data_IF_598283986697
#
_entry.id   IF_598283986697
#
_cell.length_a   1.000
_cell.length_b   1.000
_cell.length_c   1.000
_cell.angle_alpha   90.00
_cell.angle_beta   90.00
_cell.angle_gamma   90.00
#
_symmetry.space_group_name_H-M   'P 1'
#
loop_
_entity.id
_entity.type
_entity.pdbx_description
1 polymer ?
#
# COMPACT_ATOMS: atom_id res chain seq x y z
N UNK A 1 16.42 26.50 -3.43
CA UNK A 1 15.02 26.24 -3.78
C UNK A 1 13.75 25.19 -3.20
N UNK A 2 13.40 26.53 -2.82
CA UNK A 2 12.03 26.12 -1.51
C UNK A 2 11.12 25.05 -2.09
N UNK A 3 10.80 23.97 -2.24
CA UNK A 3 9.13 23.49 -2.43
C UNK A 3 8.83 23.83 -0.96
N UNK A 4 7.71 24.88 -1.32
CA UNK A 4 6.94 25.12 -0.40
C UNK A 4 6.08 24.01 0.05
N UNK A 5 6.23 23.44 1.46
CA UNK A 5 5.60 22.49 2.24
C UNK A 5 4.28 23.67 1.94
N UNK A 6 2.80 23.27 1.17
CA UNK A 6 1.77 23.86 1.42
C UNK A 6 0.65 23.99 2.92
N UNK A 7 1.13 24.70 3.69
CA UNK A 7 0.67 24.84 4.96
C UNK A 7 -0.53 24.64 5.20
N UNK A 8 -1.45 23.78 5.18
CA UNK A 8 -3.06 23.69 5.57
C UNK A 8 -3.79 24.91 6.28
N UNK A 9 -3.22 26.13 5.80
CA UNK A 9 -4.19 27.16 6.41
C UNK A 9 -5.79 27.40 5.71
N UNK A 10 -6.89 27.15 6.22
CA UNK A 10 -8.10 27.01 6.31
C UNK A 10 -8.81 28.51 5.52
N UNK A 11 -8.22 28.12 4.31
CA UNK A 11 -9.16 29.25 3.01
C UNK A 11 -10.87 28.07 2.99
N UNK A 12 -11.93 28.88 3.11
CA UNK A 12 -13.15 28.34 2.80
C UNK A 12 -13.13 28.01 1.24
N UNK A 13 -12.25 27.09 0.49
CA UNK A 13 -11.97 27.42 -0.46
C UNK A 13 -12.72 25.93 -1.22
N UNK A 14 -13.23 27.01 -2.29
CA UNK A 14 -14.45 26.95 -3.83
C UNK A 14 -14.02 25.17 -4.24
N UNK A 15 -12.53 25.03 -3.91
CA UNK A 15 -11.77 23.47 -5.02
C UNK A 15 -11.76 22.79 -3.93
N UNK A 16 -12.40 21.42 -4.06
CA UNK A 16 -11.72 20.17 -3.18
C UNK A 16 -10.34 19.79 -3.64
N UNK A 17 -9.43 19.88 -2.79
CA UNK A 17 -8.25 18.77 -3.76
C UNK A 17 -8.14 17.79 -2.81
N UNK A 18 -7.58 16.66 -3.83
CA UNK A 18 -7.31 15.45 -2.85
C UNK A 18 -6.57 14.86 -3.35
N UNK A 19 -5.46 13.73 -2.86
CA UNK A 19 -4.41 13.47 -2.78
C UNK A 19 -4.73 12.03 -1.91
N UNK A 20 -4.95 10.80 -2.64
CA UNK A 20 -5.03 9.82 -2.32
C UNK A 20 -3.96 8.72 -2.86
N UNK A 21 -2.82 8.12 -1.66
CA UNK A 21 -1.72 7.75 -1.52
C UNK A 21 -1.52 7.25 -0.73
N UNK A 22 -0.54 6.19 -0.20
CA UNK A 22 -0.54 5.20 1.08
C UNK A 22 0.23 6.03 2.17
N UNK A 23 -0.10 7.40 2.33
CA UNK A 23 -0.35 8.38 3.57
C UNK A 23 -1.33 8.60 3.59
N UNK A 24 -2.45 8.81 2.73
CA UNK A 24 -4.00 9.08 2.86
C UNK A 24 -5.05 8.11 2.87
N UNK A 25 -4.71 6.68 2.35
CA UNK A 25 -5.70 5.21 2.28
C UNK A 25 -5.14 4.55 3.29
N UNK A 26 -5.59 3.65 4.10
CA UNK A 26 -5.48 2.87 4.48
C UNK A 26 -5.04 1.19 3.57
N UNK A 27 -6.08 1.18 2.89
CA UNK A 27 -6.33 0.18 2.05
C UNK A 27 -4.99 -0.23 0.97
N UNK A 28 -4.42 1.39 0.39
CA UNK A 28 -3.61 1.79 -0.44
C UNK A 28 -2.38 1.40 0.32
N UNK A 29 -2.26 1.65 1.55
CA UNK A 29 -1.09 1.20 2.54
C UNK A 29 -0.83 0.12 2.89
N UNK A 30 -1.81 -1.11 3.30
CA UNK A 30 -1.84 -2.00 3.46
C UNK A 30 -1.66 -2.98 2.18
N UNK A 31 -2.18 -2.66 0.83
CA UNK A 31 -1.85 -3.42 -0.46
C UNK A 31 -0.05 -3.09 -0.40
N UNK A 32 0.26 -1.85 0.02
CA UNK A 32 1.82 -1.57 -0.53
C UNK A 32 2.48 -2.61 0.36
N UNK A 33 2.24 -2.47 1.72
CA UNK A 33 2.86 -3.06 2.93
C UNK A 33 3.02 -4.30 2.63
N UNK A 34 1.64 -4.60 2.65
CA UNK A 34 2.00 -6.55 1.66
C UNK A 34 2.29 -6.98 0.79
N UNK A 35 2.82 -6.26 -0.66
CA UNK A 35 3.44 -6.35 -1.80
C UNK A 35 4.96 -6.14 -1.33
N UNK A 36 5.43 -4.78 -1.15
CA UNK A 36 6.60 -4.45 -0.60
C UNK A 36 7.34 -5.28 0.73
N UNK A 37 6.32 -5.69 1.67
CA UNK A 37 6.99 -6.58 2.49
C UNK A 37 7.11 -8.01 2.29
N UNK A 38 6.54 -8.69 1.39
CA UNK A 38 6.22 -9.77 1.02
C UNK A 38 7.88 -9.79 0.15
N UNK A 39 8.01 -9.41 -0.46
CA UNK A 39 9.50 -9.14 -1.40
C UNK A 39 10.86 -9.26 -0.28
N UNK A 40 10.21 -8.25 0.48
CA UNK A 40 11.51 -7.85 1.82
C UNK A 40 11.68 -9.44 2.28
N UNK A 41 10.83 -9.85 2.53
CA UNK A 41 10.23 -11.38 3.58
C UNK A 41 10.69 -12.57 2.55
N UNK A 42 10.76 -12.63 1.19
CA UNK A 42 11.05 -13.58 0.57
C UNK A 42 12.40 -13.49 -0.05
N UNK A 43 13.24 -12.16 -0.16
CA UNK A 43 14.83 -12.02 -0.02
C UNK A 43 15.62 -12.30 1.08
N UNK A 44 14.72 -12.05 2.09
CA UNK A 44 15.18 -12.22 3.49
C UNK A 44 15.51 -13.70 3.54
N UNK A 45 14.24 -14.45 3.68
CA UNK A 45 14.10 -15.74 3.63
C UNK A 45 15.41 -16.29 3.17
N UNK A 46 15.69 -15.69 1.51
CA UNK A 46 16.62 -16.84 1.14
C UNK A 46 17.96 -16.69 1.63
N UNK A 47 18.41 -15.35 2.08
CA UNK A 47 19.50 -14.92 2.31
C UNK A 47 19.76 -15.39 3.78
N UNK A 48 18.29 -15.56 4.63
CA UNK A 48 18.93 -16.20 5.64
C UNK A 48 19.18 -17.38 5.88
N UNK A 49 18.50 -18.56 4.81
CA UNK A 49 18.61 -19.83 4.50
C UNK A 49 20.32 -19.90 4.72
N UNK A 50 20.30 -18.89 3.32
CA UNK A 50 21.91 -19.40 3.08
C UNK A 50 22.96 -19.20 4.17
N UNK A 51 22.72 -18.30 4.69
CA UNK A 51 23.35 -17.97 5.82
C UNK A 51 23.46 -19.49 7.26
N UNK A 52 22.23 -19.46 7.10
CA UNK A 52 22.30 -20.84 8.41
C UNK A 52 22.58 -22.30 7.81
N UNK A 53 22.60 -22.27 6.86
CA UNK A 53 23.62 -23.55 6.07
C UNK A 53 25.18 -23.13 6.05
N UNK A 54 25.46 -21.88 6.16
CA UNK A 54 26.72 -21.79 6.02
C UNK A 54 27.41 -21.86 7.47
N UNK A 55 26.65 -21.42 8.49
CA UNK A 55 27.24 -21.39 9.50
C UNK A 55 26.78 -22.33 10.41
N UNK A 56 25.44 -23.02 9.69
CA UNK A 56 25.79 -24.62 10.32
C UNK A 56 26.58 -25.93 10.25
N UNK A 57 27.99 -25.48 9.53
CA UNK A 57 28.92 -25.92 9.57
C UNK A 57 29.83 -25.89 10.28
N UNK A 58 29.74 -25.11 10.84
CA UNK A 58 30.56 -24.52 12.27
C UNK A 58 29.84 -25.01 13.36
N UNK A 59 28.69 -25.20 13.38
CA UNK A 59 27.47 -25.52 14.34
C UNK A 59 27.08 -23.89 15.11
N UNK A 60 27.06 -23.31 14.38
CA UNK A 60 26.95 -21.56 14.73
C UNK A 60 25.33 -21.41 14.32
N UNK A 61 24.57 -22.56 13.81
CA UNK A 61 23.25 -22.28 13.25
C UNK A 61 21.99 -21.75 14.07
N UNK A 62 22.54 -21.59 15.49
CA UNK A 62 21.42 -21.32 16.45
C UNK A 62 21.80 -19.83 16.55
N UNK A 63 23.19 -18.85 16.66
CA UNK A 63 23.21 -17.68 16.23
C UNK A 63 22.84 -17.18 15.29
N UNK A 64 22.69 -17.68 14.21
CA UNK A 64 21.51 -17.06 13.42
C UNK A 64 20.29 -16.94 13.10
N UNK A 65 19.49 -17.72 13.85
CA UNK A 65 18.48 -17.81 14.19
C UNK A 65 17.88 -16.73 15.43
N UNK A 66 19.01 -16.99 16.15
CA UNK A 66 18.42 -15.82 17.46
C UNK A 66 18.93 -14.45 16.77
N UNK A 67 19.95 -14.73 15.88
CA UNK A 67 20.18 -12.75 15.31
C UNK A 67 18.93 -12.17 14.26
N UNK A 68 18.21 -13.66 13.81
CA UNK A 68 17.00 -13.26 12.93
C UNK A 68 15.63 -12.50 13.71
N UNK A 69 15.19 -13.63 14.57
CA UNK A 69 14.75 -13.43 15.87
C UNK A 69 14.90 -11.99 16.11
N UNK A 70 16.07 -11.57 17.02
CA UNK A 70 16.43 -10.25 17.77
C UNK A 70 15.82 -9.15 16.57
N UNK A 71 16.50 -8.97 15.36
CA UNK A 71 16.15 -7.93 14.49
C UNK A 71 14.45 -7.97 14.25
N UNK A 72 14.09 -8.82 13.83
CA UNK A 72 12.22 -9.18 14.02
C UNK A 72 11.86 -8.31 15.21
N UNK A 73 12.33 -8.77 16.28
CA UNK A 73 11.77 -8.01 17.14
C UNK A 73 12.35 -6.47 17.97
N UNK A 74 13.18 -6.27 17.32
CA UNK A 74 13.55 -5.30 17.24
C UNK A 74 12.32 -4.32 16.38
N UNK A 75 12.30 -4.74 15.10
CA UNK A 75 11.59 -3.71 14.39
C UNK A 75 9.93 -4.05 14.67
N UNK A 76 9.58 -5.01 15.17
CA UNK A 76 8.13 -4.87 16.33
C UNK A 76 8.45 -3.77 17.17
N UNK A 77 9.04 -3.87 17.73
CA UNK A 77 9.11 -3.11 19.17
C UNK A 77 9.12 -1.51 18.46
N UNK A 78 10.10 -1.54 17.37
CA UNK A 78 9.76 0.10 17.42
C UNK A 78 8.63 0.83 16.61
N UNK A 79 7.89 -0.28 15.90
CA UNK A 79 6.89 -0.34 15.56
C UNK A 79 5.55 -0.42 16.52
N UNK A 80 5.73 -0.55 17.53
CA UNK A 80 4.80 -0.39 18.83
C UNK A 80 5.06 0.66 19.57
N UNK A 81 5.79 1.66 19.08
CA UNK A 81 6.61 2.96 19.79
C UNK A 81 5.72 4.28 18.91
N UNK A 82 5.38 5.01 19.80
CA UNK A 82 4.69 6.26 19.43
C UNK A 82 5.81 7.12 18.75
N UNK A 83 7.03 6.86 19.27
CA UNK A 83 8.30 7.86 19.51
C UNK A 83 9.52 7.61 18.29
N UNK A 84 8.84 6.24 17.25
CA UNK A 84 10.13 5.93 16.36
C UNK A 84 11.13 6.51 16.09
N UNK A 85 11.31 8.21 15.54
CA UNK A 85 11.72 8.78 15.33
C UNK A 85 13.35 8.96 16.23
N UNK A 86 13.12 9.95 17.66
CA UNK A 86 13.68 10.08 18.10
C UNK A 86 14.45 8.70 19.02
N UNK A 87 13.75 7.57 18.88
CA UNK A 87 14.65 5.92 19.05
C UNK A 87 15.73 6.18 18.19
N UNK A 88 15.29 5.95 16.72
CA UNK A 88 16.63 6.32 15.99
C UNK A 88 17.19 6.86 15.64
N UNK A 89 17.03 8.44 15.84
CA UNK A 89 18.14 8.82 16.12
C UNK A 89 19.42 9.07 17.16
N UNK A 90 18.81 8.16 17.95
CA UNK A 90 19.69 7.40 19.26
C UNK A 90 20.40 6.89 18.81
N UNK A 91 19.80 6.05 18.28
CA UNK A 91 20.52 4.94 17.85
C UNK A 91 22.02 5.41 16.65
N UNK A 92 21.41 6.10 15.66
CA UNK A 92 21.66 6.47 14.53
C UNK A 92 22.93 7.75 14.82
N UNK A 93 22.87 8.77 15.98
CA UNK A 93 24.22 9.77 16.22
C UNK A 93 24.86 8.91 15.83
N UNK A 94 25.70 7.84 16.38
CA UNK A 94 27.40 7.70 16.04
C UNK A 94 27.28 7.56 14.65
N UNK A 95 26.28 7.14 13.96
CA UNK A 95 26.74 6.94 12.58
C UNK A 95 26.65 7.90 11.74
N UNK A 96 27.09 8.05 10.60
CA UNK A 96 26.94 9.17 9.54
C UNK A 96 25.96 8.37 8.26
N UNK A 97 24.65 8.33 8.72
CA UNK A 97 23.54 8.29 8.18
C UNK A 97 22.53 9.00 8.41
N UNK A 98 21.79 9.57 7.49
CA UNK A 98 20.80 10.14 6.98
C UNK A 98 19.75 9.47 7.63
N UNK A 99 18.77 9.94 9.06
CA UNK A 99 17.61 8.84 9.25
C UNK A 99 16.54 9.47 8.24
N UNK A 100 15.76 8.38 8.12
CA UNK A 100 14.28 8.87 7.33
C UNK A 100 13.32 9.44 8.08
N UNK A 101 12.57 10.64 7.70
CA UNK A 101 11.98 11.61 8.56
C UNK A 101 10.46 11.59 8.11
N UNK A 102 9.84 11.67 8.50
CA UNK A 102 7.99 11.74 8.75
C UNK A 102 7.29 10.42 7.61
N UNK A 103 6.86 11.14 6.68
CA UNK A 103 6.24 9.75 5.65
C UNK A 103 7.16 9.06 5.08
N UNK A 104 8.23 9.31 4.87
CA UNK A 104 9.77 8.45 4.52
C UNK A 104 9.80 7.20 5.68
N UNK A 105 10.14 7.88 6.93
CA UNK A 105 9.70 6.57 7.78
C UNK A 105 9.10 5.84 8.22
N UNK A 106 7.32 6.04 8.20
CA UNK A 106 6.24 5.48 8.14
C UNK A 106 6.48 4.23 6.97
N UNK A 107 6.78 4.88 6.40
CA UNK A 107 6.84 4.26 4.71
C UNK A 107 7.97 2.84 5.32
N UNK A 108 8.89 3.15 5.40
CA UNK A 108 10.17 2.00 6.26
C UNK A 108 9.48 1.09 6.90
N UNK A 109 8.81 2.26 7.84
CA UNK A 109 8.60 1.00 9.13
C UNK A 109 7.18 -0.41 8.32
N UNK A 110 6.16 0.48 8.00
CA UNK A 110 5.24 -0.25 7.09
C UNK A 110 5.73 -1.44 6.25
N UNK A 111 6.93 -1.66 5.51
CA UNK A 111 7.40 -2.03 4.86
C UNK A 111 8.48 -2.88 5.76
N UNK A 112 8.71 -2.80 6.68
CA UNK A 112 9.85 -3.40 7.68
C UNK A 112 8.97 -4.21 8.51
N UNK A 113 7.86 -3.77 8.84
CA UNK A 113 6.39 -4.47 9.31
C UNK A 113 5.69 -5.93 8.65
N UNK A 114 5.54 -5.36 7.94
CA UNK A 114 4.96 -6.22 6.91
C UNK A 114 6.72 -7.36 6.07
N UNK A 115 7.52 -7.06 6.25
CA UNK A 115 8.73 -8.12 6.21
C UNK A 115 9.01 -8.87 7.44
N UNK A 116 8.28 -8.84 8.33
CA UNK A 116 8.63 -9.58 9.46
C UNK A 116 7.28 -10.12 9.33
N UNK A 117 6.01 -9.71 8.86
CA UNK A 117 4.65 -10.31 9.39
C UNK A 117 4.69 -11.71 8.19
N UNK A 118 5.48 -11.03 6.98
CA UNK A 118 5.09 -11.53 5.67
C UNK A 118 6.13 -13.30 5.86
N UNK A 119 7.32 -12.49 6.58
CA UNK A 119 8.66 -14.16 6.71
C UNK A 119 7.74 -14.93 7.53
N UNK A 120 7.52 -14.64 8.82
CA UNK A 120 6.66 -15.33 9.58
C UNK A 120 5.60 -16.41 8.97
N UNK A 121 4.97 -15.55 8.02
CA UNK A 121 3.95 -16.72 7.24
C UNK A 121 4.24 -17.75 6.47
N UNK A 122 5.49 -17.32 5.30
CA UNK A 122 6.54 -18.02 4.75
C UNK A 122 6.92 -18.86 5.47
N UNK A 123 8.05 -18.79 6.27
CA UNK A 123 8.36 -19.39 7.37
C UNK A 123 8.21 -20.90 7.69
N UNK A 124 6.57 -20.34 8.61
CA UNK A 124 5.43 -21.36 9.24
C UNK A 124 5.11 -22.08 8.04
N UNK A 125 4.63 -21.78 6.84
CA UNK A 125 4.34 -22.73 5.75
C UNK A 125 5.60 -23.51 5.18
N UNK A 126 6.90 -22.99 5.15
CA UNK A 126 7.79 -23.92 4.82
C UNK A 126 7.94 -25.31 6.39
N UNK A 127 7.89 -24.46 7.48
CA UNK A 127 7.98 -25.47 8.52
C UNK A 127 7.20 -26.25 8.90
N UNK A 128 5.75 -26.25 8.42
CA UNK A 128 4.68 -27.15 8.52
C UNK A 128 4.45 -27.96 7.41
N UNK A 129 5.37 -28.07 6.41
CA UNK A 129 5.27 -28.46 4.80
C UNK A 129 6.70 -29.63 4.99
N UNK A 130 7.59 -29.36 6.48
CA UNK A 130 8.37 -29.58 6.50
C UNK A 130 8.21 -30.94 7.44
N UNK A 131 7.51 -30.32 8.78
CA UNK A 131 6.33 -31.16 9.41
C UNK A 131 5.90 -32.38 8.54
N UNK A 132 5.01 -32.29 8.22
CA UNK A 132 4.24 -33.08 7.34
C UNK A 132 4.73 -34.47 6.36
N UNK A 133 5.92 -33.56 6.05
CA UNK A 133 6.62 -34.43 4.63
C UNK A 133 7.44 -35.74 5.38
N UNK A 134 8.25 -34.93 7.04
CA UNK A 134 8.88 -35.92 7.78
C UNK A 134 8.36 -36.90 8.67
N UNK A 135 6.60 -36.86 8.73
CA UNK A 135 5.90 -37.42 9.45
C UNK A 135 4.75 -38.50 8.65
N UNK A 136 5.28 -38.14 7.26
CA UNK A 136 4.24 -38.56 6.03
C UNK A 136 2.78 -38.72 6.28
N UNK A 137 2.33 -37.76 6.97
CA UNK A 137 1.17 -37.09 7.34
C UNK A 137 -0.02 -36.80 6.34
N UNK A 138 0.67 -36.33 4.75
CA UNK A 138 0.00 -36.44 3.50
C UNK A 138 0.73 -37.11 2.51
N UNK A 139 0.18 -37.83 1.00
CA UNK A 139 0.57 -38.57 0.37
C UNK A 139 1.34 -37.76 -0.79
N UNK A 140 1.11 -35.88 -0.52
CA UNK A 140 1.71 -34.89 -1.63
C UNK A 140 2.54 -34.40 -0.95
N UNK A 141 3.13 -34.85 0.45
CA UNK A 141 4.29 -34.39 0.86
C UNK A 141 4.03 -32.77 1.34
N UNK A 142 5.40 -31.95 1.32
CA UNK A 142 5.94 -30.47 1.87
C UNK A 142 4.94 -29.82 0.16
N UNK A 143 5.44 -30.37 -1.06
CA UNK A 143 4.83 -29.53 -2.38
C UNK A 143 3.88 -28.80 -1.95
N UNK A 144 2.38 -28.87 -1.44
CA UNK A 144 1.62 -27.91 -1.39
C UNK A 144 1.85 -26.12 -0.36
N UNK A 145 2.81 -26.48 0.85
CA UNK A 145 2.85 -25.43 1.42
C UNK A 145 4.29 -24.84 1.04
N UNK A 146 5.19 -25.07 -0.06
CA UNK A 146 5.91 -24.63 -1.02
C UNK A 146 5.05 -23.96 -1.95
N UNK A 147 4.28 -24.50 -2.49
CA UNK A 147 3.71 -24.15 -3.40
C UNK A 147 2.76 -22.79 -2.86
N UNK A 148 2.31 -23.15 -2.14
CA UNK A 148 1.23 -21.45 -1.24
C UNK A 148 2.17 -20.59 -0.82
N UNK A 149 3.34 -20.75 -0.54
CA UNK A 149 4.61 -19.55 0.16
C UNK A 149 4.89 -19.31 -1.42
N UNK A 150 5.54 -19.54 -2.34
CA UNK A 150 5.57 -19.30 -3.82
C UNK A 150 4.74 -18.55 -4.73
N UNK A 151 3.03 -18.70 -4.17
CA UNK A 151 2.48 -17.83 -5.06
C UNK A 151 1.91 -16.47 -4.03
N UNK A 152 2.26 -16.33 -2.58
CA UNK A 152 2.71 -14.90 -2.34
C UNK A 152 3.24 -14.34 -3.17
N UNK A 153 4.70 -14.53 -4.46
CA UNK A 153 4.72 -13.21 -4.49
C UNK A 153 4.23 -13.08 -5.88
N UNK A 154 3.69 -13.47 -6.93
CA UNK A 154 3.19 -13.19 -7.82
C UNK A 154 1.51 -12.44 -7.08
N UNK A 155 0.97 -12.89 -6.10
CA UNK A 155 -0.22 -11.89 -5.28
C UNK A 155 0.66 -10.81 -4.86
N UNK A 156 1.85 -10.91 -4.36
CA UNK A 156 2.42 -9.29 -3.85
C UNK A 156 2.20 -8.54 -4.62
N UNK A 157 3.05 -8.68 -6.30
CA UNK A 157 3.15 -7.84 -7.23
C UNK A 157 1.67 -7.48 -7.70
N UNK A 158 0.73 -8.18 -7.66
CA UNK A 158 -0.81 -8.27 -8.54
C UNK A 158 -1.25 -6.93 -6.98
N UNK A 159 -0.74 -7.00 -5.79
CA UNK A 159 -0.97 -5.91 -5.06
C UNK A 159 -0.87 -4.59 -5.13
N UNK A 160 0.81 -4.78 -5.20
CA UNK A 160 1.52 -3.43 -5.66
C UNK A 160 1.02 -2.54 -6.48
N UNK A 161 0.82 -3.54 -7.85
CA UNK A 161 -0.04 -2.96 -9.01
C UNK A 161 -1.33 -2.71 -9.07
N UNK A 162 -2.40 -3.27 -7.87
CA UNK A 162 -3.64 -2.33 -7.92
C UNK A 162 -3.29 -1.43 -6.77
N UNK A 163 -2.26 -1.64 -5.92
CA UNK A 163 -1.73 0.07 -5.30
C UNK A 163 -1.78 0.98 -6.20
N UNK A 164 -0.92 0.80 -7.17
CA UNK A 164 -0.15 1.90 -8.00
C UNK A 164 -1.76 2.60 -8.43
N UNK A 165 -2.49 1.65 -9.36
CA UNK A 165 -3.71 1.62 -9.63
C UNK A 165 -4.94 2.90 -9.04
N UNK A 166 -4.84 2.35 -7.55
CA UNK A 166 -5.78 2.81 -6.34
C UNK A 166 -5.08 4.48 -5.89
N UNK A 167 -4.11 4.66 -6.20
CA UNK A 167 -3.30 5.85 -6.10
C UNK A 167 -4.35 7.42 -7.14
N UNK A 168 -4.59 8.01 -6.80
CA UNK A 168 -5.48 9.05 -7.32
C UNK A 168 -5.36 10.50 -6.85
N UNK A 169 -5.07 11.07 -7.82
CA UNK A 169 -4.49 12.29 -7.12
C UNK A 169 -5.31 13.73 -7.96
N UNK A 170 -6.39 14.45 -7.78
CA UNK A 170 -7.39 15.41 -8.39
C UNK A 170 -7.47 16.73 -7.99
N UNK A 171 -8.33 17.55 -7.91
CA UNK A 171 -9.45 18.22 -7.59
C UNK A 171 -11.16 18.41 -8.26
N UNK A 172 -11.43 18.45 -7.27
CA UNK A 172 -13.39 18.76 -7.56
C UNK A 172 -13.26 20.50 -7.49
N UNK A 173 -13.76 21.56 -8.94
CA UNK A 173 -14.14 22.66 -8.44
C UNK A 173 -15.39 22.58 -8.40
N UNK A 174 -16.31 23.41 -7.54
CA UNK A 174 -17.88 23.39 -6.84
C UNK A 174 -18.55 24.14 -7.96
N UNK A 175 -17.78 25.19 -8.16
CA UNK A 175 -18.16 26.47 -9.03
C UNK A 175 -18.16 26.20 -10.54
N UNK A 176 -17.02 25.78 -11.08
CA UNK A 176 -17.07 25.47 -12.70
C UNK A 176 -17.18 23.95 -12.64
N UNK A 177 -17.92 23.44 -11.23
CA UNK A 177 -18.29 21.84 -11.90
C UNK A 177 -17.85 20.80 -12.68
N UNK A 178 -16.37 21.13 -12.42
CA UNK A 178 -15.56 20.20 -13.35
C UNK A 178 -14.41 19.52 -12.26
N UNK A 179 -14.22 18.51 -12.73
CA UNK A 179 -13.42 17.61 -11.93
C UNK A 179 -12.36 17.22 -12.48
N UNK A 180 -10.89 17.97 -12.05
CA UNK A 180 -9.63 18.26 -12.79
C UNK A 180 -8.31 16.51 -11.96
N UNK A 181 -8.15 15.84 -13.47
CA UNK A 181 -7.24 14.74 -12.78
C UNK A 181 -5.83 15.21 -12.89
N UNK A 182 -5.21 14.58 -12.32
CA UNK A 182 -3.69 14.74 -12.43
C UNK A 182 -2.75 14.80 -13.67
N UNK A 183 -3.70 14.33 -14.77
CA UNK A 183 -3.24 14.91 -15.94
C UNK A 183 -3.82 16.02 -16.71
N UNK A 184 -2.66 16.94 -16.92
CA UNK A 184 -3.39 18.22 -17.23
C UNK A 184 -4.45 18.36 -17.83
N UNK A 185 -4.94 17.59 -19.32
CA UNK A 185 -5.69 17.68 -20.33
C UNK A 185 -6.98 16.67 -19.83
N UNK A 186 -6.69 15.87 -18.31
CA UNK A 186 -8.65 15.31 -18.32
C UNK A 186 -8.84 16.15 -17.26
N UNK A 187 -9.40 17.30 -17.49
CA UNK A 187 -10.92 17.86 -16.92
C UNK A 187 -12.47 17.15 -17.48
N UNK A 188 -12.93 16.85 -16.31
CA UNK A 188 -14.55 16.65 -16.60
C UNK A 188 -15.36 17.19 -15.93
N UNK A 189 -16.03 17.50 -17.20
CA UNK A 189 -17.29 18.66 -16.56
C UNK A 189 -18.16 17.90 -16.84
N UNK A 190 -18.86 18.49 -15.34
CA UNK A 190 -20.09 17.84 -14.58
C UNK A 190 -21.39 17.86 -15.30
N UNK A 191 -21.27 18.57 -15.77
CA UNK A 191 -23.14 19.44 -16.65
C UNK A 191 -22.75 18.08 -17.74
N UNK A 192 -22.09 17.80 -18.20
CA UNK A 192 -22.21 16.68 -19.50
C UNK A 192 -22.53 14.97 -19.11
N UNK A 193 -22.67 15.10 -17.25
CA UNK A 193 -22.93 13.39 -16.63
C UNK A 193 -24.46 13.21 -16.39
N UNK A 194 -24.85 12.74 -16.87
CA UNK A 194 -26.09 11.94 -16.32
C UNK A 194 -27.11 11.09 -15.32
N UNK A 195 -25.84 10.51 -14.90
CA UNK A 195 -26.01 9.61 -13.83
C UNK A 195 -24.83 9.39 -13.36
N UNK A 196 -24.47 9.21 -11.72
CA UNK A 196 -23.71 8.57 -10.85
C UNK A 196 -23.93 7.65 -9.51
N UNK A 197 -23.47 6.30 -10.36
CA UNK A 197 -23.25 5.62 -9.86
C UNK A 197 -22.04 5.45 -8.66
N UNK A 198 -22.34 5.38 -7.37
CA UNK A 198 -21.65 5.08 -6.34
C UNK A 198 -20.77 3.87 -6.13
N UNK A 199 -19.88 2.88 -5.61
CA UNK A 199 -19.99 1.75 -5.31
C UNK A 199 -18.89 1.95 -3.77
N UNK A 200 -19.08 2.50 -2.55
CA UNK A 200 -18.07 1.95 -1.61
C UNK A 200 -17.63 1.10 -1.45
N UNK A 201 -15.65 1.23 -1.00
CA UNK A 201 -14.67 -0.10 -0.81
C UNK A 201 -13.97 -0.02 -0.08
N UNK A 202 -14.00 -0.16 1.06
CA UNK A 202 -13.56 0.62 2.53
C UNK A 202 -13.48 1.88 2.42
N UNK A 203 -12.45 2.60 2.84
CA UNK A 203 -12.15 4.18 2.55
C UNK A 203 -11.80 5.07 1.33
N UNK A 204 -12.69 4.30 0.35
CA UNK A 204 -12.62 4.65 -1.21
C UNK A 204 -14.16 4.24 -1.54
N UNK A 205 -14.21 5.24 -3.27
CA UNK A 205 -15.58 5.39 -3.32
C UNK A 205 -15.31 5.28 -4.90
N UNK A 206 -15.51 3.99 -5.48
CA UNK A 206 -15.91 3.90 -7.46
C UNK A 206 -16.89 4.70 -7.87
N UNK A 207 -17.17 5.59 -8.31
CA UNK A 207 -17.47 6.93 -9.39
C UNK A 207 -18.06 6.20 -10.59
N UNK A 208 -18.69 5.84 -10.97
CA UNK A 208 -19.65 5.46 -12.32
C UNK A 208 -19.59 6.62 -13.08
N UNK A 209 -19.36 6.98 -14.07
CA UNK A 209 -20.09 8.16 -14.96
C UNK A 209 -20.75 7.64 -15.55
N UNK A 210 -22.14 7.69 -16.19
CA UNK A 210 -22.91 7.85 -17.17
C UNK A 210 -22.95 9.35 -18.30
N UNK A 211 -22.18 9.24 -19.21
CA UNK A 211 -21.92 10.93 -19.77
C UNK A 211 -23.53 10.54 -20.62
N UNK A 212 -23.97 11.61 -20.84
CA UNK A 212 -25.22 12.62 -21.42
C UNK A 212 -24.49 12.17 -23.56
N UNK A 213 -25.42 11.79 -23.79
CA UNK A 213 -24.92 11.96 -25.65
C UNK A 213 -25.52 13.46 -25.93
N UNK A 214 -25.58 14.47 -26.04
CA UNK A 214 -26.40 15.55 -26.63
C UNK A 214 -25.92 14.89 -28.13
N UNK A 215 -26.74 15.15 -29.05
CA UNK A 215 -26.85 15.23 -30.78
C UNK A 215 -26.48 13.63 -30.88
N UNK A 216 -26.43 12.77 -30.06
CA UNK A 216 -26.10 11.51 -30.19
C UNK A 216 -24.31 11.11 -30.31
N UNK A 217 -23.67 12.34 -30.24
CA UNK A 217 -22.20 12.30 -30.20
C UNK A 217 -21.60 11.59 -29.19
N UNK A 218 -19.98 11.17 -29.23
CA UNK A 218 -19.54 10.32 -28.28
C UNK A 218 -19.25 11.79 -27.13
N UNK A 219 -19.22 11.35 -25.75
CA UNK A 219 -18.41 12.20 -25.55
C UNK A 219 -17.10 11.68 -24.22
N UNK A 220 -16.25 12.05 -24.84
CA UNK A 220 -14.70 11.30 -24.31
C UNK A 220 -14.68 11.98 -22.97
N UNK A 221 -14.59 10.76 -21.97
CA UNK A 221 -13.67 11.15 -20.95
C UNK A 221 -14.12 9.70 -20.28
N UNK A 222 -13.77 9.42 -18.83
CA UNK A 222 -13.11 8.16 -17.97
C UNK A 222 -14.53 7.97 -17.11
N UNK A 223 -15.07 6.63 -17.47
CA UNK A 223 -16.38 6.64 -16.89
C UNK A 223 -16.21 6.31 -15.43
N UNK A 224 -15.20 5.52 -14.72
CA UNK A 224 -14.75 5.34 -13.69
C UNK A 224 -14.10 5.75 -13.34
N UNK A 225 -14.26 6.45 -12.05
CA UNK A 225 -12.62 7.30 -10.67
C UNK A 225 -13.35 6.38 -9.59
N UNK A 226 -12.09 6.45 -9.20
CA UNK A 226 -11.39 6.42 -7.93
C UNK A 226 -11.44 6.97 -6.78
N UNK A 227 -11.89 7.94 -6.00
CA UNK A 227 -12.19 8.90 -4.91
C UNK A 227 -12.22 8.71 -3.76
N UNK A 228 -11.86 9.55 -2.99
CA UNK A 228 -12.45 9.52 -1.29
C UNK A 228 -13.97 9.46 -1.30
N UNK A 229 -14.63 8.94 -0.11
CA UNK A 229 -16.24 8.76 0.05
C UNK A 229 -16.70 10.44 0.12
N UNK A 230 -15.66 11.30 0.68
CA UNK A 230 -16.44 12.76 0.48
C UNK A 230 -16.48 12.95 -1.01
N UNK A 231 -15.97 13.24 -1.27
CA UNK A 231 -15.62 14.04 -2.58
C UNK A 231 -16.45 13.12 -3.54
N UNK A 232 -16.88 11.15 -3.27
CA UNK A 232 -18.08 10.62 -3.96
C UNK A 232 -19.04 11.07 -3.96
N UNK A 233 -19.25 11.74 -2.51
CA UNK A 233 -20.53 12.25 -2.51
C UNK A 233 -20.80 14.00 -2.74
N UNK A 234 -19.56 14.70 -3.00
CA UNK A 234 -20.05 15.71 -3.64
C UNK A 234 -20.17 15.79 -5.10
N UNK A 235 -19.47 14.95 -5.71
CA UNK A 235 -19.91 14.62 -7.60
C UNK A 235 -21.11 14.55 -7.42
N UNK A 236 -21.64 13.28 -6.18
CA UNK A 236 -22.89 12.86 -6.82
C UNK A 236 -24.06 14.30 -6.29
N UNK A 237 -24.14 14.62 -5.30
CA UNK A 237 -24.99 16.43 -4.98
C UNK A 237 -24.83 17.10 -5.88
N UNK A 238 -23.70 17.31 -7.07
CA UNK A 238 -23.50 17.97 -7.90
C UNK A 238 -24.62 17.37 -9.31
N UNK A 239 -24.35 16.34 -9.37
CA UNK A 239 -24.86 15.95 -10.42
C UNK A 239 -26.68 15.54 -10.36
N UNK A 240 -27.08 15.11 -8.83
CA UNK A 240 -28.13 15.32 -8.52
C UNK A 240 -29.23 16.98 -8.60
N UNK A 241 -28.46 17.73 -8.39
CA UNK A 241 -29.03 19.10 -8.53
C UNK A 241 -29.30 19.63 -9.92
N UNK A 242 -29.00 18.75 -10.93
CA UNK A 242 -29.11 19.24 -12.74
C UNK A 242 -30.34 18.36 -12.62
N UNK A 243 -30.37 17.57 -12.47
CA UNK A 243 -32.00 16.60 -12.24
C UNK A 243 -33.02 17.69 -11.66
#
# INVERSE_FOLDING_TARGET
>A
MDEDAVDVTETPDETTQWRRDASTSRTVRLLWTFGVGTFFAAIGTVVSWRLYRVAGEVGGGAVVIALIAALAATVLALAATDDTERHLERLTRPLPVDVPSGTKLDRAMDAAVGAVVMGAVIGALMAVGRYVSQNELLAVGAGPFTGLAALLIPIALFALVFASFLQSVGALDREDRTVYLYEPDQAIDLSVIEDVSIRPIGDSAVVTLSYAQPDGQYVQGPRRLVVPPAVARDIAAIVDSQR
#
